data_IF_385630946318
#
_entry.id   IF_385630946318
#
_cell.length_a   1.000
_cell.length_b   1.000
_cell.length_c   1.000
_cell.angle_alpha   90.00
_cell.angle_beta   90.00
_cell.angle_gamma   90.00
#
_symmetry.space_group_name_H-M   'P 1'
#
loop_
_entity.id
_entity.type
_entity.pdbx_description
1 polymer ?
#
# COMPACT_ATOMS: atom_id res chain seq x y z
N UNK A 1 21.16 18.45 -0.47
CA UNK A 1 21.82 17.41 -0.38
C UNK A 1 21.94 16.83 -1.63
N UNK A 2 22.59 16.08 -1.17
CA UNK A 2 23.37 15.32 -2.77
C UNK A 2 22.36 13.87 -2.36
N UNK A 3 21.47 13.23 -3.49
CA UNK A 3 21.01 11.95 -3.45
C UNK A 3 22.16 10.89 -4.44
N UNK A 4 22.19 9.97 -3.60
CA UNK A 4 22.67 8.90 -4.36
C UNK A 4 21.49 7.48 -4.16
N UNK A 5 21.43 6.97 -5.50
CA UNK A 5 20.47 5.64 -5.50
C UNK A 5 21.29 4.69 -5.58
N UNK A 6 21.33 3.58 -4.64
CA UNK A 6 21.63 2.19 -5.32
C UNK A 6 20.78 0.71 -5.72
N UNK A 7 20.83 0.89 -7.16
CA UNK A 7 19.62 0.06 -7.60
C UNK A 7 20.64 -1.27 -8.13
N UNK A 8 19.49 -2.28 -7.94
CA UNK A 8 19.88 -3.50 -8.46
C UNK A 8 20.06 -3.57 -9.97
N UNK A 9 20.15 -4.81 -10.97
CA UNK A 9 20.67 -4.99 -11.86
C UNK A 9 19.19 -4.74 -12.95
N UNK A 10 18.08 -5.26 -12.15
CA UNK A 10 17.05 -4.88 -12.92
C UNK A 10 16.64 -3.12 -12.84
N UNK A 11 16.11 -2.89 -12.13
CA UNK A 11 15.86 -1.65 -11.47
C UNK A 11 16.70 -0.28 -12.07
N UNK A 12 18.22 -0.84 -12.21
CA UNK A 12 19.18 0.48 -12.63
C UNK A 12 18.71 1.32 -14.21
N UNK A 13 18.31 0.73 -14.92
CA UNK A 13 18.54 0.88 -15.98
C UNK A 13 17.42 2.33 -16.20
N UNK A 14 15.94 1.78 -15.78
CA UNK A 14 14.81 2.78 -15.80
C UNK A 14 15.25 3.97 -14.11
N UNK A 15 15.59 3.83 -13.09
CA UNK A 15 16.35 4.53 -12.50
C UNK A 15 17.39 5.65 -12.81
N UNK A 16 18.33 5.37 -13.53
CA UNK A 16 19.53 5.88 -14.19
C UNK A 16 18.75 6.67 -15.37
N UNK A 17 17.83 6.56 -16.04
CA UNK A 17 16.97 6.76 -16.82
C UNK A 17 16.13 8.49 -16.53
N UNK A 18 15.40 7.85 -15.75
CA UNK A 18 14.26 8.68 -15.22
C UNK A 18 14.48 9.56 -13.70
N UNK A 19 15.93 9.20 -12.53
CA UNK A 19 16.05 10.04 -12.01
C UNK A 19 17.16 10.90 -12.59
N UNK A 20 16.66 12.26 -12.72
CA UNK A 20 17.59 13.58 -12.99
C UNK A 20 18.05 14.29 -11.78
N UNK A 21 19.24 14.29 -11.37
CA UNK A 21 19.96 15.40 -10.47
C UNK A 21 20.49 14.09 -9.54
N UNK A 22 20.41 12.89 -9.46
CA UNK A 22 20.61 11.77 -8.33
C UNK A 22 21.61 10.98 -8.91
N UNK A 23 22.87 11.03 -7.76
CA UNK A 23 23.34 9.46 -8.69
C UNK A 23 23.20 8.21 -8.67
N UNK A 24 23.26 7.41 -9.54
CA UNK A 24 22.50 6.14 -9.62
C UNK A 24 23.73 5.33 -9.42
N UNK A 25 23.59 4.31 -8.30
CA UNK A 25 25.08 3.42 -8.01
C UNK A 25 23.82 2.40 -8.67
N UNK A 26 25.17 1.18 -9.69
CA UNK A 26 24.31 -0.16 -9.60
C UNK A 26 25.14 -1.39 -8.66
N UNK A 27 24.42 -2.06 -8.01
CA UNK A 27 24.85 -3.09 -7.12
C UNK A 27 24.58 -4.34 -8.24
N UNK A 28 25.33 -5.17 -7.93
CA UNK A 28 25.74 -6.58 -9.03
C UNK A 28 24.58 -7.63 -7.88
N UNK A 29 23.07 -7.07 -7.72
CA UNK A 29 22.27 -8.16 -7.35
C UNK A 29 20.84 -8.34 -7.87
N UNK A 30 20.00 -9.57 -8.19
CA UNK A 30 19.02 -9.69 -8.64
C UNK A 30 18.27 -9.84 -7.85
N UNK A 31 16.55 -9.33 -8.14
CA UNK A 31 15.64 -9.02 -7.06
C UNK A 31 14.76 -10.13 -7.35
N UNK A 32 15.11 -11.24 -8.56
CA UNK A 32 14.77 -12.84 -8.35
C UNK A 32 15.05 -13.64 -7.28
N UNK A 33 16.04 -13.48 -6.82
CA UNK A 33 16.10 -14.07 -5.40
C UNK A 33 16.41 -13.20 -4.26
N UNK A 34 15.46 -14.11 -3.16
CA UNK A 34 15.24 -13.15 -2.37
C UNK A 34 16.21 -13.24 -0.98
N UNK A 35 16.86 -14.72 -1.13
CA UNK A 35 18.07 -14.76 -0.65
C UNK A 35 19.12 -14.20 -0.73
N UNK A 36 19.20 -13.91 -2.17
CA UNK A 36 20.53 -13.14 -2.47
C UNK A 36 20.33 -11.80 -2.53
N UNK A 37 19.36 -11.24 -2.74
CA UNK A 37 18.92 -9.38 -2.06
C UNK A 37 19.07 -9.20 -0.48
N UNK A 38 18.79 -10.39 0.29
CA UNK A 38 19.28 -10.38 1.80
C UNK A 38 20.90 -10.44 2.23
N UNK A 39 21.26 -11.21 1.18
CA UNK A 39 22.80 -11.00 1.32
C UNK A 39 23.53 -9.65 0.95
N UNK A 40 22.81 -8.91 -0.47
CA UNK A 40 23.53 -8.15 -1.04
C UNK A 40 23.38 -6.81 0.08
N UNK A 41 21.86 -6.73 0.57
CA UNK A 41 21.54 -5.83 1.42
C UNK A 41 22.71 -6.17 2.60
N UNK A 42 22.95 -7.13 3.26
CA UNK A 42 23.78 -6.76 4.10
C UNK A 42 25.37 -7.06 3.89
N UNK A 43 25.37 -7.05 2.81
CA UNK A 43 27.27 -6.85 2.50
C UNK A 43 27.25 -6.13 1.68
N UNK A 44 27.18 -6.13 0.37
CA UNK A 44 27.10 -5.30 -1.07
C UNK A 44 26.88 -4.27 -0.82
N UNK A 45 25.73 -3.81 0.01
CA UNK A 45 24.91 -2.16 -0.13
C UNK A 45 26.01 -1.33 1.05
N UNK A 46 25.95 -2.08 2.01
CA UNK A 46 27.54 -1.57 3.09
C UNK A 46 28.35 -0.73 2.34
N UNK A 47 29.20 -1.67 1.39
CA UNK A 47 30.42 -1.57 0.71
C UNK A 47 29.93 -0.19 -0.08
N UNK A 48 29.21 -0.40 -0.86
CA UNK A 48 28.77 0.23 -1.97
C UNK A 48 28.59 2.04 -1.33
N UNK A 49 27.74 1.93 -0.33
CA UNK A 49 27.21 3.32 0.76
C UNK A 49 28.67 4.32 1.03
N UNK A 50 29.50 2.75 1.73
CA UNK A 50 31.06 3.92 1.94
C UNK A 50 31.87 3.92 0.99
N UNK A 51 32.13 3.53 -0.40
CA UNK A 51 32.95 3.88 -1.41
C UNK A 51 31.86 5.44 -1.99
N UNK A 52 31.10 5.22 -1.67
CA UNK A 52 30.12 6.57 -2.65
C UNK A 52 30.22 7.44 -1.45
N UNK A 53 30.80 7.11 0.06
CA UNK A 53 31.31 8.28 0.49
C UNK A 53 30.02 8.79 1.68
N UNK A 54 28.51 8.37 1.65
CA UNK A 54 27.27 8.87 1.57
C UNK A 54 27.28 9.18 3.30
N UNK A 55 26.54 10.01 3.86
CA UNK A 55 26.61 10.18 5.23
C UNK A 55 25.30 10.06 5.76
N UNK A 56 24.56 9.14 5.37
CA UNK A 56 23.36 8.63 5.93
C UNK A 56 22.64 7.45 5.02
N UNK A 57 22.31 6.64 5.15
CA UNK A 57 21.75 5.20 4.37
C UNK A 57 20.29 5.05 4.53
N UNK A 58 19.14 5.42 3.39
CA UNK A 58 18.19 4.90 3.95
C UNK A 58 17.85 3.54 3.21
N UNK A 59 17.01 2.88 4.02
CA UNK A 59 16.29 1.77 3.82
C UNK A 59 15.43 1.95 3.29
N UNK A 60 14.89 1.50 2.25
CA UNK A 60 13.34 1.93 1.92
C UNK A 60 11.92 0.46 1.74
N UNK A 61 12.46 -0.51 2.03
CA UNK A 61 12.12 -1.86 2.33
C UNK A 61 12.10 -2.59 3.45
N UNK A 62 11.66 -1.92 4.72
CA UNK A 62 11.42 -2.57 6.30
C UNK A 62 12.42 -3.47 6.62
N UNK A 63 13.79 -3.84 5.53
CA UNK A 63 14.91 -4.42 6.06
C UNK A 63 15.98 -3.32 6.10
N UNK A 64 17.22 -3.39 6.41
CA UNK A 64 18.30 -2.56 6.59
C UNK A 64 19.57 -3.75 6.96
N UNK A 65 20.75 -3.16 6.62
CA UNK A 65 21.93 -4.08 6.90
C UNK A 65 21.84 -3.97 8.63
N UNK A 66 22.76 -4.80 9.11
CA UNK A 66 22.64 -5.01 10.76
C UNK A 66 23.99 -4.08 11.09
N UNK A 67 25.04 -4.22 9.92
CA UNK A 67 26.30 -3.20 10.45
C UNK A 67 26.43 -2.77 8.84
N UNK A 68 25.93 -1.25 8.76
CA UNK A 68 25.94 -0.72 7.67
C UNK A 68 27.75 0.12 7.96
N UNK A 69 27.89 0.68 9.03
CA UNK A 69 28.79 1.33 9.90
C UNK A 69 28.57 2.72 9.32
N UNK A 70 27.72 3.50 8.99
CA UNK A 70 27.23 5.06 9.21
C UNK A 70 25.67 4.63 9.55
N UNK A 71 25.16 5.97 10.09
CA UNK A 71 23.58 6.12 10.13
C UNK A 71 22.67 5.60 9.55
N UNK A 72 21.89 5.02 9.61
CA UNK A 72 20.38 4.85 9.07
C UNK A 72 18.90 4.81 9.20
N UNK A 73 18.78 5.20 8.18
CA UNK A 73 16.92 5.28 8.06
C UNK A 73 16.30 4.29 7.74
N UNK A 74 15.61 3.38 8.05
CA UNK A 74 14.87 2.73 7.30
C UNK A 74 12.52 2.89 7.78
N UNK A 75 12.16 2.88 6.53
CA UNK A 75 11.23 3.16 6.27
C UNK A 75 10.66 1.65 6.59
N UNK A 76 9.79 1.83 7.31
CA UNK A 76 8.50 0.17 8.27
C UNK A 76 7.67 0.53 7.73
N UNK A 77 7.11 0.50 6.79
CA UNK A 77 5.26 0.44 5.98
C UNK A 77 4.64 -0.10 7.00
N UNK A 78 4.79 -1.32 7.40
CA UNK A 78 3.86 -1.94 8.25
C UNK A 78 4.12 -3.29 8.79
N UNK A 79 4.00 -3.67 9.82
CA UNK A 79 4.30 -4.90 10.81
C UNK A 79 3.21 -6.20 10.87
N UNK A 80 2.04 -5.77 9.74
CA UNK A 80 1.13 -6.71 9.58
C UNK A 80 1.63 -7.90 9.86
N UNK A 81 2.39 -8.47 9.28
CA UNK A 81 3.03 -10.00 9.57
C UNK A 81 3.25 -10.67 10.85
N UNK A 82 2.92 -9.73 11.92
CA UNK A 82 3.09 -10.05 13.74
C UNK A 82 1.62 -10.23 13.87
N UNK A 83 0.82 -9.90 13.47
CA UNK A 83 -0.95 -10.04 13.62
C UNK A 83 -1.45 -10.99 12.85
N UNK A 84 -1.39 -11.17 11.73
CA UNK A 84 -1.39 -12.35 10.16
C UNK A 84 -0.86 -12.47 10.05
N UNK A 85 0.77 -13.69 11.01
CA UNK A 85 1.23 -14.60 10.50
C UNK A 85 1.32 -15.73 9.44
N UNK A 86 0.41 -16.00 8.91
CA UNK A 86 -0.24 -16.83 7.91
C UNK A 86 0.43 -16.33 6.56
N UNK A 87 0.14 -14.79 6.11
CA UNK A 87 0.49 -14.86 5.28
C UNK A 87 1.61 -14.56 4.50
N UNK A 88 2.22 -14.44 5.57
CA UNK A 88 3.93 -14.46 4.95
C UNK A 88 4.60 -16.12 5.20
N UNK A 89 3.80 -17.02 5.46
CA UNK A 89 4.45 -18.54 5.02
C UNK A 89 5.73 -18.48 5.71
N UNK A 90 6.71 -20.07 5.61
CA UNK A 90 7.83 -20.17 5.80
C UNK A 90 8.41 -19.23 5.88
N UNK A 91 8.54 -18.50 4.55
CA UNK A 91 9.41 -17.07 4.50
C UNK A 91 9.84 -16.32 5.85
N UNK A 92 8.45 -16.25 7.04
CA UNK A 92 8.71 -15.16 7.78
C UNK A 92 9.81 -15.36 9.09
N UNK A 93 10.55 -16.16 9.19
CA UNK A 93 11.43 -15.75 10.04
C UNK A 93 12.68 -15.17 9.72
N UNK A 94 12.68 -14.76 8.19
CA UNK A 94 13.53 -13.90 7.79
C UNK A 94 12.98 -12.48 8.17
N UNK A 95 11.43 -12.10 8.20
CA UNK A 95 11.41 -11.08 8.30
C UNK A 95 11.12 -11.03 9.58
N UNK A 96 11.03 -11.64 10.29
CA UNK A 96 10.56 -11.74 11.78
C UNK A 96 11.57 -11.35 13.00
N UNK A 97 13.08 -11.59 11.98
CA UNK A 97 14.23 -11.55 12.45
C UNK A 97 14.79 -9.99 12.07
N UNK A 98 14.82 -9.87 10.88
CA UNK A 98 15.59 -8.63 9.66
C UNK A 98 14.69 -7.77 10.25
N UNK A 99 13.42 -7.72 10.31
CA UNK A 99 12.44 -6.53 10.65
C UNK A 99 12.79 -5.18 12.00
N UNK A 100 12.91 -6.26 13.25
CA UNK A 100 13.58 -5.73 14.39
C UNK A 100 14.92 -5.29 14.32
N UNK A 101 15.29 -6.16 13.78
CA UNK A 101 16.83 -5.86 13.39
C UNK A 101 17.05 -4.66 13.22
N UNK A 102 16.42 -4.60 12.13
CA UNK A 102 16.63 -2.91 11.18
C UNK A 102 15.86 -1.39 12.00
N UNK A 103 14.76 -1.86 12.78
CA UNK A 103 14.40 -0.96 13.37
C UNK A 103 15.14 -0.23 14.53
N UNK A 104 15.78 -1.66 15.31
CA UNK A 104 16.82 -1.52 16.49
C UNK A 104 18.06 -0.55 15.60
N UNK A 105 18.54 -1.18 14.89
CA UNK A 105 19.74 -0.57 14.20
C UNK A 105 19.81 0.69 13.23
N UNK A 106 18.46 1.32 13.35
CA UNK A 106 18.42 2.39 12.33
C UNK A 106 17.95 3.55 13.72
N UNK A 107 18.79 5.16 13.07
CA UNK A 107 18.48 6.15 14.06
C UNK A 107 17.29 6.56 14.48
N UNK A 108 16.63 6.74 13.20
CA UNK A 108 15.35 6.75 12.91
C UNK A 108 14.54 5.81 12.42
N UNK A 109 13.11 5.21 12.57
CA UNK A 109 12.19 4.56 11.30
C UNK A 109 11.42 5.77 10.94
N UNK A 110 11.02 5.46 9.27
CA UNK A 110 10.35 6.27 8.91
C UNK A 110 8.73 5.53 9.00
N UNK A 111 7.73 5.50 8.81
CA UNK A 111 6.41 4.82 8.37
C UNK A 111 5.21 5.80 8.11
N UNK A 112 4.25 4.81 7.72
CA UNK A 112 3.62 5.60 6.64
C UNK A 112 2.02 6.24 7.33
N UNK A 113 2.27 6.02 8.52
CA UNK A 113 0.71 6.41 9.37
C UNK A 113 0.74 6.40 10.30
N UNK A 114 -0.05 6.81 11.47
CA UNK A 114 0.14 6.65 13.00
C UNK A 114 -0.71 5.77 13.62
N UNK A 115 -1.30 4.99 12.80
CA UNK A 115 -1.56 3.47 13.19
C UNK A 115 0.02 2.70 13.28
N UNK A 116 0.92 2.85 11.76
CA UNK A 116 1.81 2.10 11.34
C UNK A 116 2.66 2.33 12.76
N UNK A 117 2.71 3.68 13.16
CA UNK A 117 3.66 3.55 14.53
C UNK A 117 3.63 3.41 15.55
N UNK A 118 2.14 3.20 15.85
CA UNK A 118 1.53 2.41 16.97
C UNK A 118 2.46 1.41 17.13
N UNK A 119 2.06 0.17 15.99
CA UNK A 119 2.22 -1.01 15.94
C UNK A 119 3.57 -1.57 15.74
N UNK A 120 4.51 -0.52 15.12
CA UNK A 120 5.76 -0.59 15.24
C UNK A 120 6.60 -0.09 16.65
N UNK A 121 6.31 0.84 17.35
CA UNK A 121 6.33 1.10 19.11
C UNK A 121 5.63 -0.48 19.64
N UNK A 122 4.52 -0.82 19.55
CA UNK A 122 4.24 -2.30 20.36
C UNK A 122 4.77 -3.11 19.78
N UNK A 123 5.21 -3.84 18.64
CA UNK A 123 5.44 -4.91 18.32
C UNK A 123 6.86 -5.03 18.39
N UNK A 124 7.63 -3.92 17.38
CA UNK A 124 9.17 -4.06 17.41
C UNK A 124 9.85 -3.45 18.68
N UNK A 125 8.75 -2.83 19.61
CA UNK A 125 9.83 -2.05 21.01
C UNK A 125 10.74 -0.79 20.67
N UNK A 126 10.11 0.16 19.19
CA UNK A 126 11.07 1.23 19.21
C UNK A 126 10.70 2.48 19.88
N UNK A 127 11.16 3.09 20.53
CA UNK A 127 10.74 4.27 20.91
C UNK A 127 10.28 5.12 20.51
N UNK A 128 8.93 5.37 20.68
CA UNK A 128 8.19 6.22 20.19
C UNK A 128 8.74 7.99 19.03
N UNK A 129 9.42 8.47 19.96
CA UNK A 129 10.53 9.69 19.39
C UNK A 129 11.24 9.54 18.28
N UNK A 130 11.81 8.07 17.66
CA UNK A 130 12.59 7.68 17.35
C UNK A 130 11.51 6.98 15.81
N UNK A 131 10.50 7.15 15.97
CA UNK A 131 9.59 6.87 14.73
C UNK A 131 9.01 8.10 13.88
N UNK A 132 8.78 8.41 13.04
CA UNK A 132 8.72 9.61 12.29
C UNK A 132 7.62 8.58 11.22
N UNK A 133 6.41 9.54 10.99
CA UNK A 133 5.71 9.62 10.54
C UNK A 133 5.52 10.20 8.60
N UNK A 134 5.43 9.81 7.75
CA UNK A 134 5.73 10.17 6.63
C UNK A 134 4.83 9.64 5.48
N UNK A 135 3.76 10.55 5.83
CA UNK A 135 2.09 9.66 4.45
C UNK A 135 2.52 9.70 3.13
N UNK A 136 2.02 8.83 2.12
CA UNK A 136 2.23 8.62 1.51
C UNK A 136 2.12 9.48 0.43
N UNK A 137 2.23 9.73 -1.02
CA UNK A 137 1.90 10.23 -2.36
C UNK A 137 0.34 9.00 -2.71
N UNK A 138 -0.08 9.11 -3.90
CA UNK A 138 -0.70 8.37 -4.55
C UNK A 138 -0.01 7.51 -5.41
N UNK A 139 -0.09 6.44 -5.32
CA UNK A 139 0.56 4.96 -5.75
C UNK A 139 1.18 4.44 -7.24
N UNK A 140 -0.33 5.26 -7.76
CA UNK A 140 -0.58 4.95 -9.40
C UNK A 140 -0.24 6.47 -9.65
N UNK A 141 0.01 6.94 -10.90
CA UNK A 141 -0.09 7.91 -11.11
C UNK A 141 -1.00 7.87 -12.18
N UNK A 142 -2.26 9.07 -12.19
CA UNK A 142 -3.18 9.73 -12.83
C UNK A 142 -2.90 9.28 -14.57
N UNK A 143 -3.30 8.21 -14.86
CA UNK A 143 -3.10 8.00 -16.38
C UNK A 143 -3.92 8.87 -17.47
N UNK A 144 -3.35 9.62 -18.46
CA UNK A 144 -3.85 10.66 -19.29
C UNK A 144 -5.36 10.16 -20.27
N UNK A 145 -5.21 8.65 -20.09
CA UNK A 145 -6.16 7.90 -21.30
C UNK A 145 -6.47 6.93 -20.85
N UNK A 146 -7.06 6.69 -19.54
CA UNK A 146 -8.12 5.75 -19.09
C UNK A 146 -8.13 4.78 -20.20
N UNK A 147 -8.58 3.09 -19.79
CA UNK A 147 -9.54 2.44 -20.52
C UNK A 147 -11.09 3.06 -20.59
N UNK A 148 -11.46 3.18 -21.17
CA UNK A 148 -13.09 3.42 -21.43
C UNK A 148 -14.30 2.89 -20.91
N UNK A 149 -14.81 3.21 -19.85
CA UNK A 149 -15.90 2.21 -19.24
C UNK A 149 -16.75 1.36 -20.24
N UNK A 150 -17.07 1.96 -21.14
CA UNK A 150 -17.77 1.08 -22.59
C UNK A 150 -16.77 -0.08 -22.80
N UNK A 151 -16.12 -0.04 -22.77
CA UNK A 151 -14.72 -1.47 -23.32
C UNK A 151 -14.53 -1.78 -21.96
N UNK A 152 -14.60 -1.54 -20.63
CA UNK A 152 -14.33 -2.51 -19.55
C UNK A 152 -15.78 -3.33 -19.17
N UNK A 153 -16.54 -2.46 -19.63
CA UNK A 153 -18.34 -3.01 -19.45
C UNK A 153 -17.83 -4.32 -20.62
N UNK A 154 -17.57 -4.10 -22.09
CA UNK A 154 -18.11 -5.15 -22.33
C UNK A 154 -16.96 -6.35 -22.45
N UNK A 155 -15.71 -6.12 -22.01
CA UNK A 155 -14.70 -6.74 -22.14
C UNK A 155 -14.70 -7.80 -20.20
N UNK A 156 -15.34 -6.61 -19.42
CA UNK A 156 -15.43 -7.99 -18.53
C UNK A 156 -17.04 -8.76 -18.15
N UNK A 157 -18.10 -8.34 -19.57
CA UNK A 157 -19.42 -9.05 -19.25
C UNK A 157 -20.29 -8.08 -18.15
N UNK A 158 -20.06 -7.26 -17.55
CA UNK A 158 -20.79 -5.95 -16.82
C UNK A 158 -22.24 -5.69 -17.17
N UNK A 159 -22.34 -5.75 -18.49
CA UNK A 159 -23.68 -4.99 -19.10
C UNK A 159 -23.92 -3.15 -18.20
N UNK A 160 -25.13 -3.36 -17.60
CA UNK A 160 -25.41 -1.84 -17.26
C UNK A 160 -25.62 -1.81 -15.55
N UNK A 161 -24.82 -2.99 -15.05
CA UNK A 161 -24.49 -3.65 -13.53
C UNK A 161 -23.91 -2.65 -12.39
N UNK A 162 -24.44 -2.33 -11.68
CA UNK A 162 -23.61 -1.80 -10.70
C UNK A 162 -22.37 -2.15 -10.55
N UNK A 163 -21.43 -1.40 -10.48
CA UNK A 163 -19.87 -1.90 -10.23
C UNK A 163 -19.39 -1.38 -9.03
N UNK A 164 -19.08 -2.72 -8.30
CA UNK A 164 -18.39 -2.57 -6.77
C UNK A 164 -16.67 -3.23 -6.85
N UNK A 165 -16.07 -1.63 -6.75
CA UNK A 165 -14.59 -2.34 -6.94
C UNK A 165 -13.67 -2.53 -5.77
N UNK A 166 -12.95 -3.49 -5.57
CA UNK A 166 -11.82 -3.36 -4.25
C UNK A 166 -10.73 -4.22 -4.79
N UNK A 167 -9.38 -3.21 -4.48
CA UNK A 167 -8.00 -3.47 -5.20
C UNK A 167 -7.04 -4.38 -4.00
N UNK A 168 -6.95 -5.42 -4.50
CA UNK A 168 -6.25 -6.25 -3.21
C UNK A 168 -5.57 -7.59 -3.72
N UNK A 169 -4.20 -7.20 -3.35
CA UNK A 169 -3.80 -8.99 -3.41
C UNK A 169 -4.65 -9.75 -2.34
N UNK A 170 -5.30 -11.24 -2.88
CA UNK A 170 -6.34 -12.12 -1.86
C UNK A 170 -5.10 -12.82 -1.30
N UNK A 171 -5.55 -12.28 0.02
CA UNK A 171 -4.64 -12.32 1.44
C UNK A 171 -5.28 -12.48 2.64
N UNK A 172 -5.22 -13.12 3.68
CA UNK A 172 -6.57 -13.15 4.68
C UNK A 172 -6.54 -11.82 5.18
N UNK A 173 -5.84 -11.07 5.46
CA UNK A 173 -5.85 -9.46 5.71
C UNK A 173 -6.92 -8.38 5.13
N UNK A 174 -6.57 -8.75 4.17
CA UNK A 174 -8.22 -8.24 2.74
C UNK A 174 -8.96 -8.27 3.54
N UNK A 175 -9.69 -9.09 3.80
CA UNK A 175 -11.10 -9.59 4.02
C UNK A 175 -11.54 -10.00 3.07
N UNK A 176 -11.40 -10.65 2.01
CA UNK A 176 -11.96 -10.63 0.78
C UNK A 176 -12.92 -11.91 1.10
N UNK A 177 -13.37 -12.36 1.50
CA UNK A 177 -14.07 -13.86 2.02
C UNK A 177 -15.00 -12.94 2.13
N UNK A 178 -15.22 -11.76 3.34
CA UNK A 178 -17.22 -11.13 4.12
C UNK A 178 -17.38 -10.48 3.19
N UNK A 179 -16.20 -9.68 1.99
CA UNK A 179 -16.69 -8.88 1.29
C UNK A 179 -17.86 -9.49 0.29
N UNK A 180 -17.05 -10.70 -0.37
CA UNK A 180 -17.35 -11.77 -1.50
C UNK A 180 -18.98 -11.97 -0.91
N UNK A 181 -19.21 -12.20 1.04
CA UNK A 181 -20.68 -12.88 1.60
C UNK A 181 -21.62 -11.49 1.38
N UNK A 182 -20.64 -10.42 1.94
CA UNK A 182 -21.89 -8.87 1.96
C UNK A 182 -22.25 -8.87 0.53
N UNK A 183 -21.83 -8.86 -0.52
CA UNK A 183 -21.89 -8.80 -2.07
C UNK A 183 -22.85 -10.13 -2.00
N UNK A 184 -23.15 -11.13 -1.66
CA UNK A 184 -23.99 -12.39 -1.86
C UNK A 184 -25.42 -11.78 -1.52
N UNK A 185 -25.60 -10.23 -0.16
CA UNK A 185 -26.85 -9.57 0.39
C UNK A 185 -27.20 -8.76 -0.51
N UNK A 186 -26.45 -8.45 -1.72
CA UNK A 186 -26.76 -7.41 -2.32
C UNK A 186 -28.12 -7.55 -3.23
N UNK A 187 -28.59 -7.08 -4.16
CA UNK A 187 -29.38 -7.01 -5.36
C UNK A 187 -28.50 -7.47 -6.18
N UNK A 188 -29.56 -8.63 -7.15
CA UNK A 188 -28.69 -10.14 -8.09
C UNK A 188 -27.88 -9.06 -9.11
N UNK A 189 -27.97 -7.75 -9.59
CA UNK A 189 -27.50 -7.50 -11.00
C UNK A 189 -26.12 -6.48 -10.04
N UNK A 190 -25.80 -6.91 -9.26
CA UNK A 190 -24.30 -5.93 -8.59
C UNK A 190 -23.19 -6.76 -9.06
N UNK A 191 -22.00 -6.31 -9.70
CA UNK A 191 -21.10 -6.69 -9.83
C UNK A 191 -19.94 -6.64 -8.78
N UNK A 192 -19.18 -7.49 -8.39
CA UNK A 192 -17.83 -7.26 -7.57
C UNK A 192 -16.90 -7.36 -8.32
N UNK A 193 -15.89 -6.22 -8.71
CA UNK A 193 -14.40 -6.34 -9.71
C UNK A 193 -13.32 -6.59 -8.37
N UNK A 194 -12.44 -7.15 -8.62
CA UNK A 194 -11.69 -7.87 -7.76
C UNK A 194 -10.13 -8.31 -8.49
N UNK A 195 -9.40 -6.90 -9.21
CA UNK A 195 -8.03 -6.37 -9.48
C UNK A 195 -7.11 -7.07 -8.08
N UNK A 196 -6.08 -7.71 -8.73
CA UNK A 196 -4.58 -7.47 -7.69
C UNK A 196 -4.15 -8.98 -7.95
N UNK A 197 -2.79 -9.28 -7.07
CA UNK A 197 -1.98 -10.09 -7.61
C UNK A 197 -2.88 -11.64 -7.01
N UNK A 198 -2.73 -12.87 -7.68
CA UNK A 198 -3.39 -13.64 -6.94
C UNK A 198 -2.07 -14.61 -6.15
N UNK A 199 -2.98 -14.70 -5.34
CA UNK A 199 -2.04 -15.97 -4.27
C UNK A 199 -2.82 -17.46 -3.92
N UNK A 200 -1.64 -18.09 -3.23
CA UNK A 200 -2.49 -19.18 -2.61
C UNK A 200 -3.81 -19.43 -2.01
N UNK A 201 -4.36 -18.25 -1.77
CA UNK A 201 -5.88 -18.21 -0.93
C UNK A 201 -6.74 -17.87 -2.20
N UNK A 202 -6.27 -17.48 -3.28
CA UNK A 202 -7.23 -17.27 -4.36
C UNK A 202 -8.28 -18.32 -4.67
N UNK A 203 -8.05 -19.23 -4.46
CA UNK A 203 -8.91 -20.64 -4.83
C UNK A 203 -10.18 -20.96 -4.16
N UNK A 204 -9.47 -20.96 -2.83
CA UNK A 204 -10.80 -20.17 -1.50
C UNK A 204 -12.10 -19.31 -2.24
N UNK A 205 -11.09 -18.13 -1.93
CA UNK A 205 -11.74 -17.43 -2.52
C UNK A 205 -13.07 -17.51 -3.69
N UNK A 206 -12.49 -18.05 -4.72
CA UNK A 206 -13.16 -18.45 -5.98
C UNK A 206 -14.01 -19.07 -5.66
N UNK A 207 -13.54 -20.71 -4.70
CA UNK A 207 -14.82 -21.13 -4.59
C UNK A 207 -16.30 -20.82 -3.90
N UNK A 208 -16.17 -19.48 -3.09
CA UNK A 208 -17.23 -18.80 -2.42
C UNK A 208 -18.09 -18.09 -3.34
N UNK A 209 -16.91 -17.31 -4.06
CA UNK A 209 -17.80 -16.20 -5.42
C UNK A 209 -19.04 -17.39 -6.10
N UNK A 210 -19.98 -16.38 -6.31
CA UNK A 210 -20.89 -16.61 -7.44
C UNK A 210 -20.25 -15.90 -8.76
N UNK A 211 -21.51 -16.20 -9.92
CA UNK A 211 -20.82 -15.49 -11.13
C UNK A 211 -20.60 -13.95 -11.15
N UNK A 212 -21.42 -13.54 -9.90
CA UNK A 212 -21.01 -11.80 -9.71
C UNK A 212 -19.63 -10.97 -9.24
N UNK A 213 -19.03 -11.89 -9.04
CA UNK A 213 -17.81 -11.95 -8.63
C UNK A 213 -16.11 -11.93 -9.84
N UNK A 214 -15.82 -10.99 -10.32
CA UNK A 214 -15.01 -11.14 -11.31
C UNK A 214 -13.34 -10.48 -10.10
N UNK A 215 -12.47 -11.85 -10.71
CA UNK A 215 -11.21 -11.75 -10.50
C UNK A 215 -10.27 -11.09 -11.55
N UNK A 216 -9.54 -10.59 -11.47
CA UNK A 216 -8.99 -10.07 -12.74
C UNK A 216 -7.49 -10.52 -12.84
N UNK A 217 -6.86 -10.66 -11.89
CA UNK A 217 -5.39 -10.83 -11.53
C UNK A 217 -5.21 -9.07 -11.63
N UNK A 218 -3.46 -9.31 -12.07
CA UNK A 218 -3.19 -7.65 -11.91
C UNK A 218 -3.37 -7.73 -13.36
N UNK A 219 -3.72 -5.96 -13.39
CA UNK A 219 -4.12 -4.89 -14.46
C UNK A 219 -3.13 -4.26 -14.54
N UNK A 220 -2.93 -3.67 -15.84
CA UNK A 220 -2.30 -2.51 -16.16
C UNK A 220 -3.05 -0.91 -15.81
N UNK A 221 -1.87 0.10 -15.37
CA UNK A 221 -2.48 1.25 -14.91
C UNK A 221 -3.79 1.61 -15.84
N UNK A 222 -3.85 1.82 -16.94
CA UNK A 222 -4.62 2.53 -17.91
C UNK A 222 -6.24 1.40 -17.07
N UNK A 223 -6.22 0.07 -17.63
CA UNK A 223 -7.20 -0.19 -16.62
C UNK A 223 -7.68 -0.39 -15.17
N UNK A 224 -6.30 -0.11 -14.79
CA UNK A 224 -7.38 -0.11 -13.19
C UNK A 224 -7.69 1.29 -12.97
N UNK A 225 -7.41 2.30 -13.91
CA UNK A 225 -7.67 3.63 -13.67
C UNK A 225 -8.87 3.76 -14.35
N UNK A 226 -9.22 3.33 -14.93
CA UNK A 226 -10.62 2.99 -16.10
C UNK A 226 -11.45 2.30 -14.84
N UNK A 227 -11.46 1.33 -14.34
CA UNK A 227 -11.82 0.22 -13.14
C UNK A 227 -12.62 1.56 -11.85
N UNK A 228 -11.35 1.97 -11.39
CA UNK A 228 -11.89 3.00 -10.24
C UNK A 228 -12.92 4.20 -11.17
N UNK A 229 -12.78 4.88 -11.96
CA UNK A 229 -13.75 5.87 -13.11
C UNK A 229 -15.37 5.15 -12.74
N UNK A 230 -15.43 3.63 -13.77
CA UNK A 230 -16.58 3.16 -13.82
C UNK A 230 -16.94 2.85 -12.35
N UNK A 231 -16.40 2.32 -11.43
CA UNK A 231 -16.87 2.19 -10.06
C UNK A 231 -17.79 3.13 -9.55
N UNK A 232 -19.40 2.33 -9.21
CA UNK A 232 -20.60 2.93 -8.14
C UNK A 232 -19.87 3.41 -7.00
N UNK A 233 -18.81 2.30 -6.62
CA UNK A 233 -18.27 2.87 -4.98
C UNK A 233 -17.35 1.61 -4.72
N UNK A 234 -16.08 2.05 -4.37
CA UNK A 234 -14.84 1.08 -4.31
C UNK A 234 -15.08 0.81 -2.58
N UNK A 235 -14.83 -0.25 -2.30
CA UNK A 235 -14.68 -0.98 -1.12
C UNK A 235 -13.91 -1.53 -0.63
N UNK A 236 -13.05 -1.65 0.63
CA UNK A 236 -11.72 -2.12 1.36
C UNK A 236 -12.10 -2.93 2.85
N UNK A 237 -11.92 -3.67 2.59
CA UNK A 237 -12.88 -4.44 4.18
C UNK A 237 -11.79 -5.06 4.62
N UNK A 238 -10.48 -4.54 4.89
CA UNK A 238 -9.04 -4.82 4.97
C UNK A 238 -9.25 -5.07 6.99
N UNK A 239 -8.75 -5.78 7.32
CA UNK A 239 -8.13 -6.05 9.17
C UNK A 239 -7.23 -5.48 9.11
N UNK A 240 -6.46 -4.86 8.55
CA UNK A 240 -5.11 -4.62 9.27
C UNK A 240 -4.72 -3.88 7.65
N UNK A 241 -4.03 -2.82 7.68
CA UNK A 241 -3.67 -1.62 6.61
C UNK A 241 -2.37 -0.91 7.39
N UNK A 242 -1.45 -0.82 6.29
CA UNK A 242 -0.44 0.02 6.41
C UNK A 242 -0.89 1.76 6.55
N UNK A 243 -1.09 2.01 5.81
CA UNK A 243 -1.54 3.35 4.82
C UNK A 243 -3.00 3.20 4.16
N UNK A 244 -3.25 2.23 3.51
CA UNK A 244 -4.75 2.17 2.16
C UNK A 244 -4.21 2.97 1.17
N UNK A 245 -2.99 3.10 0.09
CA UNK A 245 -3.27 3.08 -1.06
C UNK A 245 -4.44 3.53 -1.77
N UNK A 246 -5.20 2.08 -1.82
CA UNK A 246 -6.40 1.98 -2.84
C UNK A 246 -7.24 2.17 -2.64
N UNK A 247 -7.73 2.93 -0.95
CA UNK A 247 -8.70 4.59 -0.67
C UNK A 247 -8.28 5.65 -1.24
N UNK A 248 -6.78 6.11 -1.06
CA UNK A 248 -6.52 7.46 -1.87
C UNK A 248 -7.08 7.37 -3.21
N UNK A 249 -6.26 6.25 -3.50
CA UNK A 249 -6.66 6.21 -5.13
C UNK A 249 -7.58 6.41 -5.74
N UNK A 250 -8.75 5.78 -4.83
CA UNK A 250 -10.32 5.80 -5.64
C UNK A 250 -10.82 6.99 -5.40
N UNK A 251 -10.51 8.05 -3.93
CA UNK A 251 -10.63 9.15 -3.78
C UNK A 251 -10.25 10.07 -5.04
N UNK A 252 -8.72 9.78 -5.74
CA UNK A 252 -8.00 10.94 -6.77
C UNK A 252 -8.99 10.54 -7.76
N UNK A 253 -9.96 9.06 -7.95
CA UNK A 253 -10.62 9.61 -9.40
C UNK A 253 -12.09 9.58 -9.27
N UNK A 254 -12.52 10.04 -7.84
CA UNK A 254 -13.64 10.75 -7.13
C UNK A 254 -14.57 9.15 -7.30
N UNK A 255 -14.63 8.13 -6.71
CA UNK A 255 -15.00 7.05 -6.53
C UNK A 255 -15.43 7.21 -4.95
N UNK A 256 -16.61 7.03 -4.71
CA UNK A 256 -17.14 7.08 -3.32
C UNK A 256 -16.64 5.89 -2.62
N UNK A 257 -16.10 6.14 -1.71
CA UNK A 257 -15.55 4.77 -0.87
C UNK A 257 -16.37 4.48 0.26
N UNK A 258 -16.40 3.10 0.66
CA UNK A 258 -16.68 2.45 1.46
C UNK A 258 -15.45 1.66 2.71
N UNK A 259 -15.31 1.68 3.57
CA UNK A 259 -14.20 1.22 4.07
C UNK A 259 -14.02 0.53 5.38
N UNK A 260 -13.13 0.04 6.33
CA UNK A 260 -13.07 -0.40 7.34
C UNK A 260 -12.70 0.47 8.60
N UNK A 261 -13.29 0.77 9.19
CA UNK A 261 -12.99 1.71 10.62
C UNK A 261 -11.61 1.02 11.45
N UNK A 262 -10.65 0.70 10.47
CA UNK A 262 -9.14 0.35 11.22
C UNK A 262 -8.12 0.61 10.48
N UNK A 263 -6.65 0.32 11.30
CA UNK A 263 -5.80 1.22 11.35
C UNK A 263 -5.58 2.36 10.94
N UNK A 264 -4.92 2.54 9.69
CA UNK A 264 -4.54 3.67 8.82
C UNK A 264 -5.62 4.07 8.32
N UNK A 265 -6.71 3.38 7.98
CA UNK A 265 -7.76 3.91 6.80
C UNK A 265 -8.81 4.85 7.50
N UNK A 266 -8.89 5.59 8.91
CA UNK A 266 -9.86 6.21 8.89
C UNK A 266 -8.44 7.73 8.90
N UNK A 267 -7.27 7.61 9.12
CA UNK A 267 -6.45 8.92 8.86
C UNK A 267 -6.37 9.26 7.23
N UNK A 268 -6.67 8.07 6.46
CA UNK A 268 -6.86 8.08 4.87
C UNK A 268 -7.53 9.00 4.55
N UNK A 269 -8.87 8.36 4.73
CA UNK A 269 -10.14 8.54 4.04
C UNK A 269 -10.82 9.49 4.93
N UNK A 270 -10.41 10.11 6.56
CA UNK A 270 -11.05 11.22 7.11
C UNK A 270 -12.65 11.05 7.09
N UNK A 271 -13.31 11.77 7.03
CA UNK A 271 -14.72 12.29 6.67
C UNK A 271 -15.29 11.39 5.52
N UNK A 272 -14.39 11.43 4.05
CA UNK A 272 -15.00 11.30 2.71
C UNK A 272 -15.44 9.83 2.53
N UNK A 273 -15.64 8.96 3.28
CA UNK A 273 -15.71 7.75 3.39
C UNK A 273 -17.38 7.16 4.21
N UNK A 274 -17.54 5.83 3.78
CA UNK A 274 -18.91 5.12 5.01
C UNK A 274 -18.09 3.92 5.69
N UNK A 275 -18.00 3.92 6.95
CA UNK A 275 -17.27 3.19 7.60
C UNK A 275 -18.14 2.05 7.85
N UNK A 276 -17.45 1.00 8.32
CA UNK A 276 -18.31 -0.64 8.90
C UNK A 276 -17.31 -0.79 9.64
N UNK A 277 -17.36 -2.12 10.34
CA UNK A 277 -16.35 -3.08 11.11
C UNK A 277 -16.36 -4.08 10.36
N UNK A 278 -15.23 -4.43 10.39
CA UNK A 278 -14.65 -5.39 8.93
C UNK A 278 -15.28 -6.55 9.34
N UNK A 279 -15.48 -7.16 10.56
CA UNK A 279 -15.63 -8.26 11.04
C UNK A 279 -17.31 -8.49 11.00
N UNK A 280 -18.04 -7.25 10.64
CA UNK A 280 -19.89 -7.58 10.71
C UNK A 280 -20.17 -7.53 9.19
N UNK A 281 -19.97 -8.61 8.39
CA UNK A 281 -20.72 -8.78 7.06
C UNK A 281 -22.03 -8.29 6.87
N UNK A 282 -22.85 -7.91 7.66
CA UNK A 282 -24.05 -7.18 7.63
C UNK A 282 -23.83 -5.33 7.11
N UNK A 283 -22.60 -4.69 8.36
CA UNK A 283 -22.28 -3.90 8.48
C UNK A 283 -21.77 -3.32 6.76
N UNK A 284 -20.77 -4.62 6.37
CA UNK A 284 -20.20 -4.42 5.06
C UNK A 284 -21.17 -4.22 4.39
N UNK A 285 -22.30 -5.01 3.99
CA UNK A 285 -23.53 -5.02 2.86
C UNK A 285 -24.25 -3.85 3.34
N UNK A 286 -24.83 -2.85 4.19
CA UNK A 286 -25.82 -1.70 4.59
C UNK A 286 -24.63 -0.70 3.92
N UNK A 287 -23.04 -0.77 4.25
CA UNK A 287 -22.40 0.42 3.54
C UNK A 287 -22.24 0.14 2.18
N UNK A 288 -22.22 -0.61 1.56
CA UNK A 288 -22.43 -0.93 0.30
C UNK A 288 -23.49 -0.58 -0.04
N UNK A 289 -24.87 -0.93 0.11
CA UNK A 289 -26.39 -0.83 -0.53
C UNK A 289 -26.31 0.86 -0.12
N UNK A 290 -26.11 1.47 0.73
CA UNK A 290 -26.34 2.74 1.45
C UNK A 290 -25.59 3.66 -0.45
N UNK A 291 -24.53 3.22 -0.68
CA UNK A 291 -23.63 3.66 -1.93
C UNK A 291 -24.36 3.22 -3.26
N UNK A 292 -25.01 2.23 -3.20
CA UNK A 292 -25.61 1.98 -4.62
C UNK A 292 -26.94 2.70 -4.67
N UNK A 293 -27.64 2.97 -3.18
CA UNK A 293 -28.72 3.33 -3.50
C UNK A 293 -29.24 4.71 -2.92
N UNK A 294 -28.13 5.45 -3.17
CA UNK A 294 -28.14 7.09 -2.20
C UNK A 294 -27.10 7.37 -3.12
N UNK A 295 -27.86 8.48 -4.54
CA UNK A 295 -26.65 9.07 -5.32
C UNK A 295 -26.07 10.57 -4.58
N UNK A 296 -27.10 10.88 -3.68
CA UNK A 296 -27.23 12.46 -3.13
C UNK A 296 -25.48 12.12 -2.35
N UNK A 297 -25.50 10.88 -1.82
CA UNK A 297 -24.62 10.65 -0.64
C UNK A 297 -23.33 10.09 -1.39
N UNK A 298 -23.11 9.72 -2.71
CA UNK A 298 -21.93 9.65 -3.45
C UNK A 298 -21.37 10.40 -4.29
N UNK A 299 -22.46 11.32 -4.23
CA UNK A 299 -21.85 13.08 -5.01
C UNK A 299 -21.38 13.94 -3.75
N UNK A 300 -21.51 13.69 -2.43
CA UNK A 300 -21.24 14.26 -1.38
C UNK A 300 -20.11 13.63 -0.89
N UNK A 301 -19.43 12.36 -1.01
CA UNK A 301 -18.13 11.68 -0.81
C UNK A 301 -17.20 11.68 -2.17
N UNK A 302 -17.73 12.08 -3.26
CA UNK A 302 -16.75 12.60 -4.38
C UNK A 302 -16.15 13.79 -3.80
N UNK A 303 -16.80 14.74 -3.64
CA UNK A 303 -16.46 15.95 -3.33
C UNK A 303 -15.45 15.84 -2.00
N UNK A 304 -16.00 15.31 -1.14
CA UNK A 304 -15.50 14.77 0.03
C UNK A 304 -13.68 14.11 -0.46
N UNK A 305 -13.95 13.16 -1.00
CA UNK A 305 -12.56 12.15 -1.22
C UNK A 305 -12.41 13.36 -2.12
N UNK A 306 -12.09 13.72 -3.01
CA UNK A 306 -11.19 14.60 -4.01
C UNK A 306 -10.62 15.77 -3.06
N UNK A 307 -11.39 16.42 -2.18
CA UNK A 307 -10.65 17.65 -1.54
C UNK A 307 -9.96 16.90 -0.18
N UNK A 308 -9.81 15.38 0.34
CA UNK A 308 -9.14 14.89 1.28
C UNK A 308 -7.51 14.19 0.68
N UNK A 309 -8.22 13.77 -0.88
CA UNK A 309 -7.07 13.10 -1.36
C UNK A 309 -5.75 14.09 -1.23
N UNK A 310 -5.71 15.72 -1.56
CA UNK A 310 -5.25 16.57 -1.94
C UNK A 310 -4.02 16.79 -0.59
N UNK A 311 -4.62 15.77 0.56
CA UNK A 311 -3.60 16.54 1.65
C UNK A 311 -2.40 15.42 1.48
N UNK A 312 -2.40 14.53 0.66
CA UNK A 312 -1.40 13.59 0.01
C UNK A 312 -0.50 13.68 -0.97
N UNK A 313 0.68 13.95 -0.59
CA UNK A 313 1.44 14.17 -1.89
C UNK A 313 2.67 13.61 -1.96
N UNK A 314 3.44 13.16 -2.91
CA UNK A 314 5.13 12.82 -2.60
C UNK A 314 5.70 13.73 -2.35
N UNK A 315 5.68 15.02 -2.48
CA UNK A 315 6.23 16.43 -1.84
C UNK A 315 6.01 16.36 -0.33
N UNK A 316 5.30 16.37 0.26
CA UNK A 316 5.36 16.16 1.20
C UNK A 316 5.91 14.83 2.20
N UNK A 317 5.61 14.01 1.60
CA UNK A 317 6.61 12.64 1.76
C UNK A 317 7.72 13.15 1.80
N UNK A 318 8.47 13.56 0.97
CA UNK A 318 9.69 14.18 0.96
C UNK A 318 9.87 14.63 1.75
N UNK A 319 9.40 16.05 2.20
CA UNK A 319 9.79 17.41 3.05
C UNK A 319 9.68 15.77 4.59
N UNK A 320 8.99 15.40 4.66
CA UNK A 320 8.78 14.44 6.02
C UNK A 320 10.01 13.79 6.61
N UNK A 321 10.58 13.10 5.01
CA UNK A 321 11.66 12.09 4.74
C UNK A 321 12.87 12.87 5.08
N UNK A 322 13.41 13.68 4.08
CA UNK A 322 14.08 14.82 5.22
C UNK A 322 14.37 15.60 6.39
N UNK A 323 13.58 15.78 7.30
CA UNK A 323 13.13 16.16 8.62
C UNK A 323 13.75 14.56 9.37
N UNK A 324 13.18 13.43 9.07
CA UNK A 324 14.03 12.49 9.61
C UNK A 324 15.75 12.11 8.95
N UNK A 325 16.19 12.88 8.04
CA UNK A 325 17.20 12.60 7.66
C UNK A 325 18.27 13.50 8.84
N UNK A 326 17.49 14.84 8.45
CA UNK A 326 18.26 15.79 9.41
C UNK A 326 18.43 15.43 11.32
N UNK A 327 17.14 14.84 12.22
CA UNK A 327 16.95 14.21 12.78
C UNK A 327 17.94 13.04 13.44
N UNK A 328 18.72 12.19 12.11
CA UNK A 328 19.30 11.03 12.29
C UNK A 328 20.56 12.00 12.05
N UNK A 329 21.00 13.24 11.75
CA UNK A 329 22.16 12.99 11.19
C UNK A 329 22.70 13.93 12.82
N UNK A 330 21.89 14.99 13.42
CA UNK A 330 21.94 15.75 14.54
C UNK A 330 22.31 14.91 15.45
N UNK A 331 21.28 13.59 16.05
CA UNK A 331 21.83 12.83 16.72
C UNK A 331 23.60 12.48 17.09
N UNK A 332 24.66 13.30 16.72
CA UNK A 332 25.78 12.85 17.14
C UNK A 332 26.61 12.95 18.40
N UNK A 333 25.99 12.22 18.98
CA UNK A 333 26.61 11.73 20.35
C UNK A 333 27.04 10.37 20.40
#
# INVERSE_FOLDING_TARGET
MRLTVFAGREAYPSLAAELEGAEVVRVPVTARSRVRRVLAEQTLLPAAARRARIDLLHNTLNTAPAIAGLPQVTTIHDVIYKRFPETAGLLNVGVAVLVPLAARRSRRVLTDSEASKEDIVRFLGVEADRVDVAPLGPGIPVPAEPVPEAELREELDLGDAPLVLTVAAKRPHKNLARLIDAVGRLPEDVILVVPGFETQFEDELRRRAGERVRFLGWVDDRTLDGLYRAATCFVLPSLAEGFGLPVLEAMLRGTPVACSRISALPEVAGDAAVYFDPLDTGEIATAVERLLGDEELRRRLREAGLKQAERFSWESTARATVESYRSALSNRS
#
